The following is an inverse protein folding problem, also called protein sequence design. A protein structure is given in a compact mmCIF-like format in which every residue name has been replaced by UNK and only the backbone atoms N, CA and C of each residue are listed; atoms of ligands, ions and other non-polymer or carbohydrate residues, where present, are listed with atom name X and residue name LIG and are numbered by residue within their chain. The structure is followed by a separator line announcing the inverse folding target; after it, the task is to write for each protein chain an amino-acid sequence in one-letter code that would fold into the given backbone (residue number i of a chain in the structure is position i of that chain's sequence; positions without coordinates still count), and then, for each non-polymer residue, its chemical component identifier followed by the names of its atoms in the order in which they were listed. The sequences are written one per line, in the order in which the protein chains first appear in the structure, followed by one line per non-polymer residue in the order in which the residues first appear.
data_IF_989302001330
#
_entry.id   IF_989302001330
#
_cell.length_a   1.000
_cell.length_b   1.000
_cell.length_c   1.000
_cell.angle_alpha   90.00
_cell.angle_beta   90.00
_cell.angle_gamma   90.00
#
_symmetry.space_group_name_H-M   'P 1'
#
loop_
_entity.id
_entity.type
_entity.pdbx_description
1 polymer ?
#
# COMPACT_ATOMS: atom_id res chain seq x y z
N UNK A 1 14.24 23.29 -38.43
CA UNK A 1 14.00 23.61 -37.22
C UNK A 1 13.05 22.78 -36.54
N UNK A 2 13.32 21.65 -36.25
CA UNK A 2 11.64 20.69 -36.27
C UNK A 2 11.75 21.13 -34.78
N UNK A 3 10.76 21.99 -34.35
CA UNK A 3 10.22 22.42 -32.88
C UNK A 3 9.48 21.10 -32.24
N UNK A 4 10.78 20.10 -31.67
CA UNK A 4 10.24 19.05 -31.11
C UNK A 4 9.15 19.63 -30.01
N UNK A 5 8.30 18.90 -30.35
CA UNK A 5 6.85 19.12 -28.99
C UNK A 5 7.50 18.07 -27.83
N UNK A 6 7.92 19.47 -26.85
CA UNK A 6 8.06 18.87 -25.89
C UNK A 6 6.96 18.24 -24.61
N UNK A 7 6.83 16.97 -25.07
CA UNK A 7 5.43 16.33 -24.12
C UNK A 7 5.47 16.93 -22.64
N UNK A 8 4.82 18.18 -22.91
CA UNK A 8 4.77 18.82 -21.15
C UNK A 8 4.20 18.06 -20.34
N UNK A 9 5.10 17.27 -19.23
CA UNK A 9 4.37 16.26 -18.32
C UNK A 9 3.24 17.32 -17.28
N UNK A 10 2.11 17.03 -17.41
CA UNK A 10 1.31 17.76 -16.43
C UNK A 10 1.72 17.05 -15.38
N UNK A 11 1.24 17.78 -14.17
CA UNK A 11 1.40 17.79 -12.82
C UNK A 11 0.96 16.54 -11.98
N UNK A 12 -0.04 15.70 -13.22
CA UNK A 12 -0.44 14.30 -12.69
C UNK A 12 0.48 13.77 -13.36
N UNK A 13 0.93 13.39 -14.36
CA UNK A 13 2.15 12.88 -15.03
C UNK A 13 3.46 12.65 -13.85
N UNK A 14 3.56 14.06 -13.26
CA UNK A 14 4.46 14.21 -12.07
C UNK A 14 4.48 13.12 -10.91
N UNK A 15 3.21 13.62 -10.35
CA UNK A 15 2.65 12.68 -9.49
C UNK A 15 2.79 11.18 -9.46
N UNK A 16 2.12 10.92 -10.58
CA UNK A 16 2.66 9.29 -11.22
C UNK A 16 4.15 8.86 -11.17
N UNK A 17 4.73 9.65 -11.59
CA UNK A 17 6.47 9.57 -11.61
C UNK A 17 7.08 9.48 -10.32
N UNK A 18 5.97 10.41 -9.59
CA UNK A 18 6.70 10.55 -8.00
C UNK A 18 5.72 9.20 -7.26
N UNK A 19 4.90 8.85 -7.23
CA UNK A 19 4.45 7.83 -6.96
C UNK A 19 5.15 6.30 -6.86
N UNK A 20 5.26 6.15 -8.33
CA UNK A 20 5.97 5.03 -9.03
C UNK A 20 7.56 4.99 -8.21
N UNK A 21 8.45 5.58 -8.17
CA UNK A 21 9.81 5.86 -7.46
C UNK A 21 9.44 5.37 -5.86
N UNK A 22 8.94 6.14 -5.39
CA UNK A 22 8.36 5.77 -3.62
C UNK A 22 8.09 3.97 -3.55
N UNK A 23 7.60 3.27 -4.44
CA UNK A 23 7.21 1.89 -4.68
C UNK A 23 8.27 1.32 -5.46
N UNK A 24 9.46 2.47 -5.86
CA UNK A 24 9.75 1.57 -6.79
C UNK A 24 9.69 1.38 -8.15
N UNK A 25 8.25 0.12 -8.16
CA UNK A 25 7.44 -0.13 -9.21
C UNK A 25 6.18 0.15 -8.99
N UNK A 26 5.59 -0.01 -10.12
CA UNK A 26 3.99 0.00 -9.98
C UNK A 26 3.22 -0.85 -11.41
N UNK A 27 2.05 -1.38 -11.26
CA UNK A 27 1.57 -1.92 -12.35
C UNK A 27 0.48 -0.70 -12.95
N UNK A 28 0.07 -0.86 -14.29
CA UNK A 28 -0.91 -0.02 -14.65
C UNK A 28 -2.23 -0.13 -14.03
N UNK A 29 -3.13 -0.96 -13.21
CA UNK A 29 -3.79 -1.21 -12.32
C UNK A 29 -3.39 -0.63 -10.63
N UNK A 30 -2.53 -0.66 -10.66
CA UNK A 30 -2.43 0.12 -9.53
C UNK A 30 -1.97 1.79 -9.67
N UNK A 31 -1.48 1.96 -10.42
CA UNK A 31 -1.78 3.18 -10.92
C UNK A 31 -3.04 3.97 -11.04
N UNK A 32 -3.99 3.12 -11.86
CA UNK A 32 -5.13 3.61 -12.21
C UNK A 32 -5.74 3.31 -10.62
N UNK A 33 -5.74 2.51 -9.90
CA UNK A 33 -6.40 2.84 -8.36
C UNK A 33 -5.61 3.36 -7.78
N UNK A 34 -4.62 4.14 -7.49
CA UNK A 34 -4.18 5.19 -6.92
C UNK A 34 -4.51 6.29 -7.09
N UNK A 35 -4.85 6.88 -8.46
CA UNK A 35 -5.59 7.94 -9.49
C UNK A 35 -6.88 8.09 -9.40
N UNK A 36 -7.31 7.09 -8.93
CA UNK A 36 -9.22 6.62 -9.27
C UNK A 36 -9.40 7.15 -11.22
N UNK A 37 -8.81 6.27 -11.49
CA UNK A 37 -8.87 6.81 -13.25
C UNK A 37 -9.15 5.10 -13.57
N UNK A 38 -9.59 4.70 -14.97
CA UNK A 38 -9.65 3.45 -15.62
C UNK A 38 -8.36 3.08 -15.85
N UNK A 39 -8.04 1.82 -15.93
CA UNK A 39 -6.81 1.24 -16.33
C UNK A 39 -6.22 1.46 -18.04
N UNK A 40 -6.68 1.82 -18.21
CA UNK A 40 -7.21 1.94 -20.08
C UNK A 40 -6.51 3.94 -19.77
N UNK A 41 -6.69 4.22 -19.19
CA UNK A 41 -6.47 5.71 -18.95
C UNK A 41 -5.07 6.23 -18.88
N UNK A 42 -4.54 5.19 -17.40
CA UNK A 42 -3.68 4.87 -16.73
C UNK A 42 -2.58 4.51 -17.76
N UNK A 43 -3.01 3.40 -18.26
CA UNK A 43 -2.29 2.60 -19.83
C UNK A 43 -1.52 3.30 -20.21
N UNK A 44 -2.37 4.53 -21.17
CA UNK A 44 -2.25 5.19 -22.01
C UNK A 44 -1.50 6.31 -22.08
N UNK A 45 -1.85 7.02 -20.54
CA UNK A 45 -0.53 7.92 -20.06
C UNK A 45 0.70 7.04 -20.00
N UNK A 46 1.27 6.03 -19.28
CA UNK A 46 2.35 5.46 -18.45
C UNK A 46 2.94 4.68 -19.94
N UNK A 47 2.54 4.71 -21.24
CA UNK A 47 2.55 4.56 -22.79
C UNK A 47 3.57 5.20 -23.04
N UNK A 48 2.92 7.27 -23.16
CA UNK A 48 3.62 8.49 -23.28
C UNK A 48 4.64 8.71 -22.44
N UNK A 49 4.39 8.74 -21.33
CA UNK A 49 5.73 8.35 -20.33
C UNK A 49 7.01 7.60 -20.79
N UNK A 50 6.56 6.66 -21.28
CA UNK A 50 7.63 5.46 -21.60
C UNK A 50 8.32 5.95 -22.98
N UNK A 51 7.75 6.31 -24.09
CA UNK A 51 7.97 6.79 -25.26
C UNK A 51 8.89 8.13 -25.02
N UNK A 52 8.41 8.98 -24.25
CA UNK A 52 9.41 10.04 -23.74
C UNK A 52 10.38 9.86 -22.97
N UNK A 53 10.69 8.35 -22.75
CA UNK A 53 11.23 8.34 -21.48
C UNK A 53 11.65 8.48 -20.01
N UNK A 54 10.40 9.18 -19.55
CA UNK A 54 10.33 8.98 -17.91
C UNK A 54 10.13 8.16 -17.28
N UNK A 55 9.58 7.19 -18.19
CA UNK A 55 9.59 5.65 -17.68
C UNK A 55 10.05 4.60 -18.54
N UNK A 56 10.17 3.49 -17.72
CA UNK A 56 10.66 2.18 -17.96
C UNK A 56 9.34 0.92 -18.21
N UNK A 57 9.23 0.42 -18.91
CA UNK A 57 8.37 -0.64 -18.38
C UNK A 57 9.02 -2.42 -19.18
N UNK A 58 9.01 -2.81 -18.42
CA UNK A 58 9.53 -4.51 -18.16
C UNK A 58 8.06 -5.03 -17.82
N UNK A 59 8.59 -6.64 -18.59
CA UNK A 59 7.62 -7.69 -18.22
C UNK A 59 8.31 -8.76 -17.80
N UNK A 60 8.70 -8.86 -16.06
CA UNK A 60 9.56 -9.67 -15.93
C UNK A 60 8.96 -11.11 -15.59
N UNK A 61 7.67 -11.47 -15.35
CA UNK A 61 7.18 -12.35 -15.53
C UNK A 61 5.95 -12.41 -16.28
N UNK A 62 5.37 -13.87 -16.58
CA UNK A 62 3.54 -13.84 -17.15
C UNK A 62 2.72 -12.50 -16.45
N UNK A 63 2.22 -11.82 -16.77
CA UNK A 63 1.54 -11.08 -16.26
C UNK A 63 1.32 -9.14 -16.28
N UNK A 64 0.55 -8.70 -15.49
CA UNK A 64 0.92 -7.37 -16.15
C UNK A 64 2.37 -7.04 -16.15
N UNK A 65 2.67 -6.27 -17.07
CA UNK A 65 4.07 -5.38 -16.49
C UNK A 65 4.14 -4.18 -15.71
N UNK A 66 5.36 -3.55 -15.40
CA UNK A 66 5.70 -3.02 -14.68
C UNK A 66 6.50 -1.56 -14.63
N UNK A 67 6.00 -0.68 -14.50
CA UNK A 67 6.74 0.55 -14.78
C UNK A 67 7.65 1.08 -13.48
N UNK A 68 8.71 1.52 -14.06
CA UNK A 68 9.82 1.94 -13.39
C UNK A 68 10.47 3.37 -13.98
N UNK A 69 10.53 4.28 -12.62
CA UNK A 69 10.98 5.33 -12.71
C UNK A 69 11.98 5.75 -13.98
N UNK A 70 12.33 5.99 -15.21
CA UNK A 70 13.62 6.25 -16.06
C UNK A 70 14.21 7.59 -15.37
N UNK A 71 15.30 7.37 -15.71
CA UNK A 71 16.69 8.91 -15.41
C UNK A 71 16.01 10.49 -15.82
N UNK A 72 15.58 10.55 -17.16
CA UNK A 72 14.52 11.21 -17.29
C UNK A 72 13.29 11.83 -15.93
N UNK A 73 13.37 10.93 -15.93
CA UNK A 73 11.61 10.67 -14.95
C UNK A 73 12.28 11.31 -13.44
N UNK A 74 13.11 10.72 -12.95
CA UNK A 74 14.04 11.17 -11.39
C UNK A 74 14.31 12.61 -11.47
N UNK A 75 14.76 12.93 -13.02
CA UNK A 75 15.63 14.42 -12.91
C UNK A 75 13.89 15.94 -13.03
N UNK A 76 13.17 15.34 -13.70
CA UNK A 76 11.63 15.94 -13.83
C UNK A 76 10.63 16.05 -13.39
N UNK A 77 11.54 15.26 -11.44
CA UNK A 77 10.55 15.52 -10.28
C UNK A 77 11.41 15.69 -8.97
N UNK A 78 12.34 16.29 -9.59
CA UNK A 78 13.58 16.23 -8.29
C UNK A 78 13.85 14.80 -7.25
N UNK A 79 13.61 14.18 -7.75
CA UNK A 79 13.84 12.10 -7.34
C UNK A 79 14.77 12.48 -5.93
N UNK A 80 14.28 12.04 -5.01
CA UNK A 80 15.19 11.91 -3.57
C UNK A 80 15.37 10.23 -3.19
N UNK A 81 14.43 10.12 -4.33
CA UNK A 81 14.90 8.45 -3.78
C UNK A 81 15.66 7.96 -5.57
N UNK A 82 17.04 7.44 -5.03
CA UNK A 82 17.61 6.98 -6.24
C UNK A 82 16.96 5.49 -7.61
N UNK A 83 17.44 5.39 -8.34
CA UNK A 83 16.95 4.45 -9.36
C UNK A 83 16.65 2.85 -8.63
N UNK A 84 15.43 2.61 -9.30
CA UNK A 84 14.98 1.37 -8.61
C UNK A 84 15.39 0.07 -9.89
N UNK A 85 16.17 -1.11 -8.69
CA UNK A 85 16.55 -2.37 -9.32
C UNK A 85 15.41 -3.52 -9.02
N UNK A 86 15.35 -4.28 -10.24
CA UNK A 86 13.97 -4.69 -10.40
C UNK A 86 14.72 -6.48 -9.69
N UNK A 87 13.89 -6.93 -8.50
CA UNK A 87 14.95 -8.13 -7.98
C UNK A 87 13.56 -9.12 -8.01
N UNK A 88 13.59 -10.59 -8.76
CA UNK A 88 12.42 -11.48 -9.10
C UNK A 88 11.30 -11.95 -7.92
N UNK A 89 12.76 -11.77 -7.14
CA UNK A 89 12.48 -12.48 -5.84
C UNK A 89 11.22 -12.00 -4.78
N UNK A 90 11.40 -10.57 -4.76
CA UNK A 90 10.69 -9.53 -4.23
C UNK A 90 9.77 -8.98 -4.86
N UNK A 91 9.75 -9.13 -6.04
CA UNK A 91 8.57 -8.53 -6.60
C UNK A 91 7.40 -8.83 -6.55
N UNK A 92 6.79 -9.99 -6.38
CA UNK A 92 5.36 -10.19 -5.80
C UNK A 92 5.11 -9.27 -4.56
N UNK A 93 5.84 -9.22 -3.95
CA UNK A 93 5.91 -9.00 -2.14
C UNK A 93 5.94 -7.46 -2.52
N UNK A 94 6.54 -6.43 -3.00
CA UNK A 94 6.60 -5.19 -3.57
C UNK A 94 5.23 -4.54 -3.78
N UNK A 95 5.14 -5.18 -5.08
CA UNK A 95 3.24 -5.21 -5.69
C UNK A 95 2.39 -5.23 -4.66
N UNK A 96 2.42 -6.65 -3.73
CA UNK A 96 1.37 -6.48 -2.67
C UNK A 96 1.19 -5.59 -1.76
N UNK A 97 2.39 -5.13 -1.23
CA UNK A 97 2.45 -3.83 -0.18
C UNK A 97 1.68 -3.06 -0.61
N UNK A 98 1.98 -2.18 -2.43
CA UNK A 98 1.34 -1.54 -2.92
C UNK A 98 -0.11 -1.85 -3.17
N UNK A 99 -0.56 -2.74 -3.21
CA UNK A 99 -2.32 -2.85 -3.17
C UNK A 99 -2.54 -2.47 -1.79
N UNK A 100 -2.09 -2.69 -0.62
CA UNK A 100 -2.49 -2.88 0.49
C UNK A 100 -2.63 -1.19 0.52
N UNK A 101 -1.25 -0.47 0.45
CA UNK A 101 -0.89 0.98 0.74
C UNK A 101 -2.65 1.92 -0.32
N UNK A 102 -2.60 1.34 -0.95
CA UNK A 102 -3.52 1.78 -2.04
C UNK A 102 -4.96 1.44 -1.33
N UNK A 103 -5.21 0.41 -0.57
CA UNK A 103 -6.02 0.11 -0.15
C UNK A 103 -6.78 0.78 0.82
N UNK A 104 -5.45 1.12 2.09
CA UNK A 104 -5.53 1.65 3.04
C UNK A 104 -5.67 3.16 3.04
N UNK A 105 -5.08 3.83 2.20
CA UNK A 105 -5.21 5.27 2.02
C UNK A 105 -6.31 5.73 1.42
N UNK A 106 -7.31 4.90 0.71
CA UNK A 106 -8.77 4.84 0.50
C UNK A 106 -9.61 4.68 1.73
N UNK A 107 -9.56 3.55 2.62
CA UNK A 107 -10.01 3.46 4.03
C UNK A 107 -10.17 4.53 4.81
N UNK A 108 -8.63 5.28 4.49
CA UNK A 108 -8.20 6.39 5.42
C UNK A 108 -8.08 7.46 4.88
N UNK A 109 -9.12 8.20 4.55
CA UNK A 109 -9.01 9.36 3.60
C UNK A 109 -8.21 10.30 4.79
N UNK A 110 -7.09 11.18 4.14
CA UNK A 110 -5.54 12.35 5.00
C UNK A 110 -4.72 11.51 6.00
N UNK A 111 -5.01 10.32 5.42
CA UNK A 111 -3.77 9.25 5.85
C UNK A 111 -2.26 9.51 4.81
N UNK A 112 -0.94 9.26 5.16
CA UNK A 112 0.24 9.20 4.40
C UNK A 112 0.26 7.80 4.82
N UNK A 113 0.96 7.42 3.47
CA UNK A 113 2.07 6.19 3.50
C UNK A 113 3.08 6.72 3.35
N UNK A 114 4.37 5.70 4.15
CA UNK A 114 5.72 5.93 3.93
C UNK A 114 6.22 4.55 3.52
N UNK A 115 6.79 4.66 2.10
CA UNK A 115 7.31 2.79 1.58
C UNK A 115 8.72 2.49 2.43
N UNK A 116 8.85 1.38 2.70
CA UNK A 116 9.99 0.34 2.79
C UNK A 116 11.43 1.22 2.21
N UNK A 117 11.51 1.68 1.44
CA UNK A 117 12.52 2.73 0.23
C UNK A 117 12.39 4.10 0.95
N UNK A 118 11.80 4.53 1.18
CA UNK A 118 11.56 5.90 2.16
C UNK A 118 12.92 5.52 3.36
N UNK A 119 11.65 4.78 4.48
CA UNK A 119 12.34 4.29 5.96
C UNK A 119 13.49 4.01 5.46
N UNK A 120 13.99 3.21 4.60
CA UNK A 120 15.52 2.51 4.72
C UNK A 120 16.21 3.98 4.46
N UNK A 121 15.79 5.04 3.66
CA UNK A 121 16.59 6.22 3.18
C UNK A 121 16.97 6.73 4.31
N UNK A 122 15.86 7.15 5.00
CA UNK A 122 15.75 7.93 6.66
C UNK A 122 16.47 7.47 7.14
N UNK A 123 16.45 5.83 7.51
CA UNK A 123 17.25 5.11 8.46
C UNK A 123 18.72 4.98 8.20
N UNK A 124 19.32 5.48 6.81
CA UNK A 124 20.37 5.37 6.25
C UNK A 124 20.84 6.68 6.41
N UNK A 125 20.29 7.94 6.62
CA UNK A 125 20.42 9.10 7.16
C UNK A 125 20.76 9.34 8.28
N UNK A 126 20.22 8.63 9.23
CA UNK A 126 20.09 8.84 10.44
C UNK A 126 21.24 7.93 11.26
N UNK A 127 21.70 6.98 10.68
CA UNK A 127 22.49 5.71 11.33
C UNK A 127 23.36 5.72 10.16
N UNK A 128 23.85 6.00 8.82
CA UNK A 128 24.75 5.72 8.66
C UNK A 128 24.38 4.84 7.19
N UNK A 129 25.20 4.89 6.05
CA UNK A 129 24.48 4.81 4.77
C UNK A 129 24.64 2.76 4.59
N UNK A 130 23.80 2.06 4.43
CA UNK A 130 23.88 0.80 4.47
C UNK A 130 23.30 0.31 5.84
N UNK A 131 22.80 0.72 6.71
CA UNK A 131 22.09 0.55 8.15
C UNK A 131 21.39 -0.98 7.62
N UNK A 132 21.05 -1.96 8.66
CA UNK A 132 20.45 -2.94 8.28
C UNK A 132 19.54 -3.55 9.09
N UNK A 133 19.34 -2.50 10.23
CA UNK A 133 18.12 -2.53 11.23
C UNK A 133 17.30 -2.74 10.11
N UNK A 134 15.95 -3.33 10.91
CA UNK A 134 14.56 -3.91 10.38
C UNK A 134 13.69 -2.43 9.98
N UNK A 135 12.87 -2.23 9.37
CA UNK A 135 12.17 -1.59 8.79
C UNK A 135 10.49 -1.98 8.40
N UNK A 136 9.61 -1.78 8.96
CA UNK A 136 8.22 -2.22 8.36
C UNK A 136 8.30 -2.26 7.07
N UNK A 137 7.13 -2.87 6.25
CA UNK A 137 7.29 -2.67 4.86
C UNK A 137 6.35 -1.39 4.69
N UNK A 138 5.93 -1.04 5.42
CA UNK A 138 5.64 0.70 4.93
C UNK A 138 4.77 1.01 6.55
N UNK A 139 4.74 2.23 6.43
CA UNK A 139 3.80 3.19 7.67
C UNK A 139 3.10 3.68 7.05
N UNK A 140 1.81 3.59 8.21
CA UNK A 140 0.79 4.34 7.39
C UNK A 140 0.60 5.18 8.75
N UNK A 141 0.76 6.30 8.38
CA UNK A 141 0.35 7.59 9.76
C UNK A 141 -1.11 8.03 9.08
N UNK A 142 -1.82 7.45 9.96
CA UNK A 142 -3.63 8.13 10.41
C UNK A 142 -3.64 9.60 10.39
N UNK A 143 -5.06 9.99 10.34
CA UNK A 143 -5.39 11.71 10.53
C UNK A 143 -5.14 11.61 12.70
N UNK A 144 -4.25 12.73 12.42
CA UNK A 144 -3.97 12.41 14.00
C UNK A 144 -2.30 12.56 14.26
N UNK A 145 -1.78 11.63 12.98
CA UNK A 145 -0.04 11.61 13.44
C UNK A 145 0.21 10.41 13.91
N UNK A 146 -0.91 9.86 14.24
CA UNK A 146 -0.56 8.14 14.62
C UNK A 146 -0.47 7.62 13.82
N UNK A 147 1.35 6.60 13.89
CA UNK A 147 1.87 5.86 13.41
C UNK A 147 1.64 4.50 13.87
N UNK A 148 1.08 3.31 12.61
CA UNK A 148 0.70 2.01 12.26
C UNK A 148 2.15 1.25 10.88
N UNK A 149 3.06 0.88 12.35
CA UNK A 149 3.59 -0.33 11.31
C UNK A 149 3.18 -1.57 10.39
N UNK A 150 3.57 -1.38 8.99
CA UNK A 150 3.14 -2.48 8.37
C UNK A 150 3.89 -3.43 7.59
N UNK A 151 3.19 -4.68 8.02
CA UNK A 151 4.31 -5.85 7.42
C UNK A 151 3.24 -6.74 7.21
N UNK A 152 3.61 -7.14 5.64
CA UNK A 152 3.29 -7.96 4.50
C UNK A 152 3.94 -9.35 4.54
N UNK A 153 2.84 -10.49 4.35
CA UNK A 153 2.86 -11.79 4.96
C UNK A 153 2.95 -12.45 3.59
N UNK A 154 3.36 -12.40 2.89
CA UNK A 154 3.17 -13.71 1.86
C UNK A 154 3.77 -14.84 1.94
N UNK A 155 4.80 -15.59 3.28
CA UNK A 155 4.73 -16.60 3.40
C UNK A 155 4.63 -17.00 4.72
N UNK A 156 4.66 -18.15 5.67
CA UNK A 156 4.27 -18.10 6.97
C UNK A 156 5.43 -18.40 7.49
N UNK A 157 5.31 -17.20 8.51
CA UNK A 157 6.23 -16.58 9.06
C UNK A 157 6.67 -17.93 10.40
N UNK A 158 8.14 -18.18 10.60
CA UNK A 158 8.81 -18.83 11.76
C UNK A 158 8.66 -18.17 13.12
N UNK A 159 8.29 -18.96 14.15
CA UNK A 159 8.13 -18.43 16.11
C UNK A 159 9.52 -17.66 15.97
N UNK A 160 10.39 -18.06 15.67
CA UNK A 160 11.81 -17.39 15.62
C UNK A 160 12.33 -16.07 14.57
N UNK A 161 11.45 -16.15 13.60
CA UNK A 161 11.72 -14.87 12.91
C UNK A 161 10.68 -14.38 13.22
N UNK A 162 9.58 -13.99 13.78
CA UNK A 162 7.95 -13.76 14.44
C UNK A 162 8.62 -12.57 15.44
N UNK A 163 9.80 -13.84 17.19
CA UNK A 163 9.84 -13.14 17.90
C UNK A 163 11.07 -12.42 17.77
N UNK A 164 11.89 -11.92 16.82
CA UNK A 164 12.74 -11.26 15.97
C UNK A 164 11.98 -9.87 15.38
N UNK A 165 11.06 -10.27 14.77
CA UNK A 165 10.59 -8.90 14.41
C UNK A 165 10.06 -7.92 15.71
N UNK A 166 9.27 -8.71 16.77
CA UNK A 166 8.48 -8.24 17.78
C UNK A 166 9.97 -7.53 18.66
N UNK A 167 10.75 -8.04 18.73
CA UNK A 167 11.92 -7.47 19.17
C UNK A 167 12.17 -6.02 18.85
N UNK A 168 12.03 -5.79 17.87
CA UNK A 168 12.28 -4.47 16.92
C UNK A 168 11.19 -3.79 17.60
N UNK A 169 9.85 -4.20 17.62
CA UNK A 169 9.09 -3.41 17.74
C UNK A 169 8.12 -2.89 19.38
N UNK A 170 8.72 -3.69 19.91
CA UNK A 170 8.64 -3.45 21.58
C UNK A 170 9.64 -2.38 21.91
N UNK A 171 10.71 -2.00 21.53
CA UNK A 171 11.59 -0.47 21.41
C UNK A 171 11.23 0.63 20.42
N UNK A 172 10.23 0.38 19.61
CA UNK A 172 9.40 1.81 18.59
C UNK A 172 8.33 2.40 19.20
N UNK A 173 8.56 3.86 19.02
CA UNK A 173 6.91 4.22 19.32
C UNK A 173 5.77 4.17 18.53
N UNK A 174 5.69 3.05 17.57
CA UNK A 174 4.02 2.76 16.55
C UNK A 174 3.37 2.48 17.44
N UNK A 175 1.89 3.75 17.29
CA UNK A 175 0.94 3.29 18.12
C UNK A 175 0.43 1.28 17.34
N UNK A 176 0.69 1.11 16.51
CA UNK A 176 0.20 -0.89 16.34
C UNK A 176 1.33 -0.89 15.46
N UNK A 177 0.97 -2.34 15.05
CA UNK A 177 1.84 -3.03 14.02
C UNK A 177 0.57 -3.61 13.28
N UNK A 178 0.31 -3.68 12.21
CA UNK A 178 -0.52 -4.37 11.25
C UNK A 178 0.37 -5.75 10.57
N UNK A 179 -0.08 -6.78 10.91
CA UNK A 179 0.09 -7.84 9.87
C UNK A 179 -0.72 -8.65 8.63
N UNK A 180 -0.74 -7.50 7.71
CA UNK A 180 -1.04 -8.21 6.38
C UNK A 180 -0.94 -9.65 6.02
N UNK A 181 -2.01 -10.73 6.18
CA UNK A 181 -1.35 -11.87 5.71
C UNK A 181 -2.46 -11.99 4.29
N UNK A 182 -1.42 -13.36 3.24
CA UNK A 182 -1.82 -13.40 2.20
C UNK A 182 -3.50 -14.62 2.21
N UNK A 183 -3.20 -15.17 3.24
CA UNK A 183 -4.15 -16.04 3.38
C UNK A 183 -4.61 -16.22 5.31
N UNK A 184 -6.10 -17.14 5.39
CA UNK A 184 -6.51 -17.59 6.52
C UNK A 184 -5.21 -18.33 7.49
N UNK A 185 -4.76 -19.33 7.06
CA UNK A 185 -3.80 -19.86 7.69
C UNK A 185 -2.43 -19.26 8.14
N UNK A 186 -2.15 -18.21 7.49
CA UNK A 186 -1.33 -17.21 8.03
C UNK A 186 -1.70 -16.53 9.01
N UNK A 187 -3.23 -15.90 9.08
CA UNK A 187 -3.55 -14.93 9.97
C UNK A 187 -3.71 -16.15 11.05
N UNK A 188 -4.17 -17.10 10.67
CA UNK A 188 -4.31 -17.70 12.72
C UNK A 188 -3.10 -17.89 13.42
N UNK A 189 -2.30 -18.19 12.70
CA UNK A 189 -0.74 -18.63 13.24
C UNK A 189 -0.04 -17.17 14.03
N UNK A 190 -0.21 -16.10 13.17
CA UNK A 190 0.18 -15.04 13.51
C UNK A 190 -0.60 -14.54 14.69
N UNK A 191 -2.17 -14.82 14.57
CA UNK A 191 -3.19 -14.78 16.34
C UNK A 191 -2.07 -15.73 17.39
N UNK A 192 -2.26 -17.09 16.90
CA UNK A 192 -1.40 -17.41 18.37
C UNK A 192 -0.35 -16.90 18.47
N UNK A 193 0.78 -16.43 17.85
CA UNK A 193 2.17 -16.24 17.74
C UNK A 193 1.92 -14.76 18.87
N UNK A 194 0.99 -13.80 18.53
CA UNK A 194 0.58 -12.55 18.99
C UNK A 194 -0.02 -12.15 19.57
N UNK A 195 -0.70 -13.28 20.47
CA UNK A 195 -1.34 -13.32 21.88
C UNK A 195 -1.28 -12.35 22.81
N UNK A 196 0.25 -12.26 23.36
CA UNK A 196 0.64 -11.50 24.01
C UNK A 196 0.97 -10.21 24.10
N UNK A 197 0.56 -9.26 22.67
CA UNK A 197 0.69 -8.29 22.19
C UNK A 197 -0.62 -7.43 21.39
N UNK A 198 -0.88 -6.63 22.92
CA UNK A 198 -2.26 -5.70 22.65
C UNK A 198 -1.85 -4.71 21.29
N UNK A 199 -0.78 -4.58 20.88
CA UNK A 199 -0.79 -3.88 19.74
C UNK A 199 -0.63 -4.04 18.07
N UNK A 200 -0.80 -5.57 18.18
CA UNK A 200 -0.27 -6.20 16.91
C UNK A 200 -2.14 -6.48 16.64
N UNK A 201 -2.22 -6.41 15.13
CA UNK A 201 -3.38 -6.35 14.33
C UNK A 201 -3.39 -7.32 13.53
N UNK A 202 -3.90 -7.82 13.03
CA UNK A 202 -4.12 -8.78 11.76
C UNK A 202 -5.17 -8.94 10.60
N UNK A 203 -4.53 -8.23 9.81
CA UNK A 203 -5.59 -8.46 8.47
C UNK A 203 -5.20 -9.33 7.44
N UNK A 204 -6.12 -9.88 6.94
CA UNK A 204 -6.14 -10.94 5.59
C UNK A 204 -6.55 -10.01 3.99
N UNK A 205 -5.44 -9.81 3.47
CA UNK A 205 -5.69 -8.98 2.09
C UNK A 205 -6.27 -10.55 1.22
N UNK A 206 -7.17 -10.78 0.76
CA UNK A 206 -8.10 -11.64 -0.17
C UNK A 206 -8.38 -11.02 -1.08
N UNK A 207 -8.57 -11.00 -2.84
CA UNK A 207 -8.63 -10.33 -4.05
C UNK A 207 -9.63 -9.24 -3.80
N UNK A 208 -8.25 -8.17 -3.47
CA UNK A 208 -8.56 -7.27 -3.80
C UNK A 208 -8.75 -6.07 -2.98
N UNK A 209 -9.02 -7.07 -1.42
CA UNK A 209 -9.83 -6.23 -0.02
C UNK A 209 -8.81 -6.87 0.62
N UNK A 210 -9.15 -6.12 2.08
CA UNK A 210 -8.50 -6.12 2.86
C UNK A 210 -9.90 -6.41 4.48
N UNK A 211 -9.32 -7.57 5.08
CA UNK A 211 -10.69 -7.63 5.89
C UNK A 211 -9.84 -7.87 7.17
N UNK A 212 -10.47 -7.71 8.91
CA UNK A 212 -9.94 -7.92 9.67
C UNK A 212 -10.10 -9.61 9.92
N UNK A 213 -9.28 -10.05 10.25
CA UNK A 213 -8.86 -11.76 10.53
C UNK A 213 -9.84 -12.07 11.35
N UNK A 214 -10.56 -11.20 12.21
CA UNK A 214 -11.80 -11.89 13.63
C UNK A 214 -12.95 -11.93 12.69
N UNK A 215 -12.86 -11.50 11.42
CA UNK A 215 -14.14 -12.06 10.60
C UNK A 215 -15.27 -10.79 10.82
N UNK A 216 -15.08 -9.78 11.23
CA UNK A 216 -15.91 -9.12 11.70
C UNK A 216 -16.34 -7.56 10.73
N UNK A 217 -15.93 -7.04 10.08
CA UNK A 217 -15.17 -6.01 8.93
C UNK A 217 -14.38 -6.03 7.69
N UNK A 218 -15.18 -5.60 6.70
CA UNK A 218 -14.42 -5.40 5.52
C UNK A 218 -14.07 -3.82 5.53
N UNK A 219 -12.39 -4.22 5.61
CA UNK A 219 -11.82 -2.42 5.62
C UNK A 219 -12.04 -1.76 4.12
N UNK A 220 -12.32 -2.29 3.23
CA UNK A 220 -13.12 -1.57 2.07
C UNK A 220 -13.83 -1.01 2.02
N UNK A 221 -15.37 -1.61 2.47
CA UNK A 221 -16.31 -0.72 2.63
C UNK A 221 -16.21 0.86 3.28
N UNK A 222 -16.65 1.59 2.81
CA UNK A 222 -16.78 2.88 3.10
C UNK A 222 -17.48 2.87 4.74
N UNK A 223 -16.88 3.59 5.42
CA UNK A 223 -17.64 3.65 6.96
C UNK A 223 -18.78 4.19 6.92
N UNK A 224 -19.68 4.60 5.62
CA UNK A 224 -21.54 4.93 5.89
C UNK A 224 -21.57 3.72 5.11
N UNK A 225 -21.21 2.76 5.01
CA UNK A 225 -21.83 1.63 3.93
C UNK A 225 -22.04 0.45 5.47
N UNK A 226 -22.26 0.76 6.23
CA UNK A 226 -22.90 -0.21 7.47
C UNK A 226 -24.59 0.62 8.05
N UNK A 227 -24.39 1.64 7.38
CA UNK A 227 -25.95 1.70 7.53
C UNK A 227 -27.01 2.07 6.60
N UNK A 228 -27.20 0.60 6.26
CA UNK A 228 -28.59 0.19 6.22
C UNK A 228 -29.18 -1.03 6.24
N UNK A 229 -29.80 -1.09 7.61
CA UNK A 229 -30.60 -1.37 8.56
C UNK A 229 -31.62 -0.91 9.17
N UNK A 230 -31.45 0.38 9.03
CA UNK A 230 -33.37 0.64 9.08
C UNK A 230 -34.44 -0.32 8.71
N UNK A 231 -35.13 -0.81 9.99
CA UNK A 231 -36.43 0.03 10.34
C UNK A 231 -37.36 -0.74 9.65
N UNK A 232 -38.18 -1.66 10.66
CA UNK A 232 -39.63 -1.96 10.74
C UNK A 232 -40.18 -1.30 10.75
N UNK A 233 -41.02 -0.61 10.19
CA UNK A 233 -42.20 -0.07 10.66
C UNK A 233 -43.45 -0.19 9.54
N UNK A 234 -44.45 -0.97 9.87
CA UNK A 234 -45.82 -1.30 9.48
C UNK A 234 -46.60 -1.69 10.01
N UNK A 235 -47.22 0.07 10.27
CA UNK A 235 -48.47 0.08 11.12
C UNK A 235 -49.91 -0.30 9.96
N UNK A 236 -50.78 -0.18 11.11
CA UNK A 236 -52.56 -0.19 10.99
C UNK A 236 -53.15 -0.98 11.66
N UNK A 237 -54.25 -1.14 12.09
CA UNK A 237 -55.26 0.16 12.43
C UNK A 237 -56.15 0.03 13.56
N UNK A 238 -56.69 0.20 13.92
CA UNK A 238 -58.21 0.26 14.73
C UNK A 238 -58.45 0.71 16.11
N UNK A 239 -59.55 1.61 16.02
CA UNK A 239 -60.17 2.18 16.95
C UNK A 239 -61.60 1.36 17.76
N UNK A 240 -61.21 1.29 18.70
CA UNK A 240 -62.93 1.89 19.65
C UNK A 240 -62.71 1.37 21.24
N UNK A 241 -63.26 1.99 22.32
CA UNK A 241 -63.78 2.62 23.35
C UNK A 241 -64.74 1.65 23.58
N UNK A 242 -65.19 1.35 25.06
CA UNK A 242 -65.21 1.76 26.07
C UNK A 242 -64.24 2.30 26.99
#
# INVERSE_FOLDING_TARGET
MVRGVESLLTERDKEIIRLINRFGCLTAAQVAAAFGMSERVAYRRLQKMVEARYLKYRRPLSGAGIYIAGVRGLEAVDAELGRFQVHLATLEHNLAVADVAILLLRRYPGARWVTERELRREAGQRFGVGWQGHVPDGLLVLPGGREVAVEYENTTKSRAAFGKVMRHYLRTDYAQVWFVCRTRRQADRLKELARSYDFVRILIFERGMLYESDGRENLCAHPSDHLSVSGDDGGRSGVQAP
#
